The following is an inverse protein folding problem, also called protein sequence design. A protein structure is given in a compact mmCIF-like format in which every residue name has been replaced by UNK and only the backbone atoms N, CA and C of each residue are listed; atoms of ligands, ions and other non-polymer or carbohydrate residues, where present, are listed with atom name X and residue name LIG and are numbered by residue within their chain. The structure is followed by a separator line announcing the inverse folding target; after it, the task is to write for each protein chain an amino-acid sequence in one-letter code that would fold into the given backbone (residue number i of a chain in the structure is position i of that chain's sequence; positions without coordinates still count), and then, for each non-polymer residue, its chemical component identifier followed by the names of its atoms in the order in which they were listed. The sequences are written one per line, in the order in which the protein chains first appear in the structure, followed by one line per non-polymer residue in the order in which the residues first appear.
data_IF_516946120844
#
_entry.id   IF_516946120844
#
_cell.length_a   1.000
_cell.length_b   1.000
_cell.length_c   1.000
_cell.angle_alpha   90.00
_cell.angle_beta   90.00
_cell.angle_gamma   90.00
#
_symmetry.space_group_name_H-M   'P 1'
#
loop_
_entity.id
_entity.type
_entity.pdbx_description
1 polymer ?
#
# COMPACT_ATOMS: atom_id res chain seq x y z
N UNK A 1 9.48 31.02 -2.93
CA UNK A 1 9.01 30.13 -1.88
C UNK A 1 7.71 29.66 -2.81
N UNK A 2 7.93 28.13 -2.84
CA UNK A 2 7.03 27.19 -3.10
C UNK A 2 5.81 27.13 -2.17
N UNK A 3 4.60 27.75 -2.67
CA UNK A 3 3.17 27.25 -1.42
C UNK A 3 2.43 26.32 -1.79
N UNK A 4 1.91 25.57 -1.13
CA UNK A 4 0.72 24.73 -1.65
C UNK A 4 -0.10 24.94 -2.03
N UNK A 5 -0.89 24.43 -2.99
CA UNK A 5 -2.18 25.50 -3.23
C UNK A 5 -3.40 24.97 -2.13
N UNK A 6 -4.41 25.82 -1.99
CA UNK A 6 -5.38 25.66 -0.87
C UNK A 6 -5.99 24.34 -0.88
N UNK A 7 -6.49 23.34 -0.18
CA UNK A 7 -7.29 22.06 0.18
C UNK A 7 -8.49 22.46 -0.89
N UNK A 8 -8.88 21.44 -1.54
CA UNK A 8 -9.98 21.50 -2.67
C UNK A 8 -11.80 21.54 -1.33
N UNK A 9 -12.67 21.72 -1.87
CA UNK A 9 -13.60 21.62 -0.97
C UNK A 9 -14.48 20.66 -0.81
N UNK A 10 -13.56 19.31 -1.56
CA UNK A 10 -13.92 17.75 -1.21
C UNK A 10 -12.64 17.81 0.18
N UNK A 11 -11.61 18.08 -0.14
CA UNK A 11 -10.39 17.91 0.68
C UNK A 11 -10.53 18.17 2.47
N UNK A 12 -11.62 19.41 2.22
CA UNK A 12 -11.81 20.12 3.34
C UNK A 12 -12.78 19.39 3.99
N UNK A 13 -13.88 19.24 3.21
CA UNK A 13 -15.19 18.09 4.13
C UNK A 13 -14.70 17.04 4.66
N UNK A 14 -13.44 16.35 3.87
CA UNK A 14 -13.03 14.68 3.87
C UNK A 14 -12.58 15.12 5.18
N UNK A 15 -11.04 16.13 5.40
CA UNK A 15 -10.76 16.36 6.40
C UNK A 15 -11.62 16.73 7.82
N UNK A 16 -12.53 17.79 7.63
CA UNK A 16 -13.55 17.95 8.77
C UNK A 16 -14.70 16.74 9.41
N UNK A 17 -14.93 15.98 8.52
CA UNK A 17 -15.53 14.97 8.55
C UNK A 17 -14.78 13.92 9.64
N UNK A 18 -13.52 13.91 8.93
CA UNK A 18 -12.72 12.50 9.79
C UNK A 18 -12.20 13.42 11.15
N UNK A 19 -12.07 15.03 11.34
CA UNK A 19 -11.50 15.05 12.46
C UNK A 19 -13.05 15.13 14.03
N UNK A 20 -14.26 15.03 13.48
CA UNK A 20 -15.25 14.86 13.84
C UNK A 20 -15.86 13.84 14.34
N UNK A 21 -15.29 12.94 13.31
CA UNK A 21 -15.52 11.57 13.63
C UNK A 21 -14.74 11.03 14.85
N UNK A 22 -13.07 11.64 15.13
CA UNK A 22 -12.29 11.19 15.75
C UNK A 22 -12.49 11.90 17.01
N UNK A 23 -13.62 12.87 16.63
CA UNK A 23 -13.45 13.43 18.09
C UNK A 23 -14.73 12.82 19.10
N UNK A 24 -15.92 11.76 17.98
CA UNK A 24 -16.84 11.54 18.71
C UNK A 24 -16.16 10.20 19.35
N UNK A 25 -15.29 9.32 18.18
CA UNK A 25 -14.69 7.51 18.65
C UNK A 25 -12.91 7.56 18.25
N UNK A 26 -12.61 8.31 19.45
CA UNK A 26 -11.23 8.49 19.65
C UNK A 26 -10.42 7.48 19.75
N UNK A 27 -11.34 6.27 19.54
CA UNK A 27 -10.57 4.65 20.03
C UNK A 27 -9.86 4.16 18.69
N UNK A 28 -10.86 4.83 17.78
CA UNK A 28 -10.69 4.22 16.10
C UNK A 28 -9.07 4.69 15.85
N UNK A 29 -8.83 5.98 15.99
CA UNK A 29 -7.85 6.64 15.81
C UNK A 29 -6.44 6.70 16.73
N UNK A 30 -6.69 5.56 17.21
CA UNK A 30 -5.27 4.89 18.09
C UNK A 30 -4.86 4.27 17.03
N UNK A 31 -3.02 4.95 17.12
CA UNK A 31 -1.92 3.90 16.58
C UNK A 31 -1.49 3.20 17.38
N UNK A 32 -2.28 2.06 17.90
CA UNK A 32 -2.05 0.72 19.20
C UNK A 32 -1.42 -0.48 18.00
N UNK A 33 -0.42 -1.40 18.25
CA UNK A 33 -0.24 -2.15 17.18
C UNK A 33 -1.19 -3.37 17.42
N UNK A 34 -1.52 -3.98 18.80
CA UNK A 34 -2.03 -5.05 19.07
C UNK A 34 -4.06 -4.93 18.37
N UNK A 35 -4.83 -3.54 18.52
CA UNK A 35 -5.29 -3.04 17.56
C UNK A 35 -5.70 -3.00 16.33
N UNK A 36 -4.57 -2.70 15.69
CA UNK A 36 -3.98 -2.92 14.58
C UNK A 36 -4.25 -4.19 14.27
N UNK A 37 -3.32 -4.97 14.52
CA UNK A 37 -3.45 -6.72 14.33
C UNK A 37 -4.49 -7.52 14.68
N UNK A 38 -5.23 -7.36 15.75
CA UNK A 38 -6.09 -7.82 15.94
C UNK A 38 -7.39 -7.17 14.32
N UNK A 39 -7.53 -6.15 14.34
CA UNK A 39 -8.56 -5.65 13.34
C UNK A 39 -7.98 -6.29 11.62
N UNK A 40 -6.94 -6.61 11.47
CA UNK A 40 -6.19 -7.25 10.15
C UNK A 40 -6.56 -8.89 10.60
N UNK A 41 -6.37 -9.05 11.52
CA UNK A 41 -6.45 -10.78 11.52
C UNK A 41 -8.25 -11.08 11.73
N UNK A 42 -8.71 -11.16 10.60
CA UNK A 42 -10.39 -11.49 10.12
C UNK A 42 -10.83 -12.26 10.45
N UNK A 43 -10.06 -14.02 10.38
CA UNK A 43 -9.87 -14.95 10.26
C UNK A 43 -9.07 -15.75 11.36
N UNK A 44 -9.78 -16.98 11.95
CA UNK A 44 -8.80 -17.43 13.20
C UNK A 44 -7.53 -18.40 12.39
N UNK A 45 -6.53 -17.93 12.71
CA UNK A 45 -5.30 -18.00 12.80
C UNK A 45 -4.56 -16.82 11.56
N UNK A 46 -5.06 -15.64 11.22
CA UNK A 46 -4.77 -15.09 10.44
C UNK A 46 -3.27 -14.53 10.77
N UNK A 47 -3.39 -13.96 12.44
CA UNK A 47 -1.88 -13.54 13.03
C UNK A 47 -0.65 -14.46 13.45
N UNK A 48 -1.30 -15.44 13.07
CA UNK A 48 0.06 -16.69 12.55
C UNK A 48 0.09 -16.81 11.43
N UNK A 49 -0.44 -16.36 10.63
CA UNK A 49 -0.14 -16.13 9.06
C UNK A 49 0.72 -14.85 8.29
N UNK A 50 0.75 -13.78 9.84
CA UNK A 50 1.56 -12.82 9.20
C UNK A 50 3.19 -12.89 9.89
N UNK A 51 3.84 -12.19 8.21
CA UNK A 51 4.71 -12.11 7.59
C UNK A 51 5.76 -12.14 8.70
N UNK A 52 6.83 -13.06 8.48
CA UNK A 52 8.36 -12.91 9.52
C UNK A 52 8.36 -11.51 9.99
N UNK A 53 8.33 -11.19 11.44
CA UNK A 53 8.78 -9.63 11.99
C UNK A 53 7.90 -8.50 11.53
N UNK A 54 6.85 -9.13 10.97
CA UNK A 54 5.41 -7.65 11.03
C UNK A 54 4.94 -7.06 12.19
N UNK A 55 5.35 -7.70 13.87
CA UNK A 55 5.25 -6.58 14.78
C UNK A 55 6.36 -5.65 14.96
N UNK A 56 7.09 -5.79 14.48
CA UNK A 56 8.74 -4.78 14.94
C UNK A 56 8.59 -4.24 13.83
N UNK A 57 8.09 -4.50 12.73
CA UNK A 57 7.77 -3.17 11.22
C UNK A 57 6.41 -2.91 11.56
N UNK A 58 5.36 -3.29 12.27
CA UNK A 58 4.30 -2.06 12.46
C UNK A 58 4.66 -1.64 13.70
N UNK A 59 5.33 -1.89 14.91
CA UNK A 59 5.52 -0.69 15.59
C UNK A 59 6.25 0.26 15.71
N UNK A 60 7.35 0.01 14.97
CA UNK A 60 8.17 0.95 13.92
C UNK A 60 7.21 2.11 13.31
N UNK A 61 6.60 1.78 12.37
CA UNK A 61 5.62 2.16 11.53
C UNK A 61 4.80 3.11 12.14
N UNK A 62 4.11 2.27 13.35
CA UNK A 62 3.05 3.08 14.18
C UNK A 62 3.67 4.23 15.18
N UNK A 63 4.51 3.52 15.71
CA UNK A 63 5.61 4.60 16.60
C UNK A 63 5.89 5.96 16.20
N UNK A 64 6.76 5.49 14.59
CA UNK A 64 6.63 7.00 13.88
C UNK A 64 5.99 7.61 13.38
N UNK A 65 4.86 7.13 12.98
CA UNK A 65 3.05 8.17 12.65
C UNK A 65 3.01 8.42 13.88
N UNK A 66 2.67 8.09 14.99
CA UNK A 66 2.86 8.71 16.13
C UNK A 66 3.90 10.14 16.17
N UNK A 67 4.70 9.82 16.72
CA UNK A 67 6.02 10.98 17.24
C UNK A 67 6.37 11.76 15.95
N UNK A 68 6.21 10.93 14.60
CA UNK A 68 6.94 12.01 13.60
C UNK A 68 5.73 12.67 12.68
N UNK A 69 4.73 11.76 12.44
CA UNK A 69 4.15 11.92 11.53
C UNK A 69 3.03 13.62 11.52
N UNK A 70 2.93 13.91 12.72
CA UNK A 70 1.75 15.39 12.51
C UNK A 70 0.72 15.03 11.98
N UNK A 71 -0.06 14.00 12.42
CA UNK A 71 -0.80 13.55 11.50
C UNK A 71 -2.37 14.15 11.95
N UNK A 72 -3.13 14.55 10.90
CA UNK A 72 -4.45 14.64 11.01
C UNK A 72 -5.29 13.57 11.18
N UNK A 73 -6.38 13.49 11.65
CA UNK A 73 -7.26 12.10 11.82
C UNK A 73 -7.28 11.62 10.38
N UNK A 74 -7.30 12.28 9.33
CA UNK A 74 -7.46 11.51 8.12
C UNK A 74 -5.99 10.59 7.81
N UNK A 75 -5.38 11.38 7.77
CA UNK A 75 -3.77 11.11 7.89
C UNK A 75 -3.35 9.33 8.94
N UNK A 76 -3.71 9.86 10.08
CA UNK A 76 -4.12 9.08 10.94
C UNK A 76 -4.73 7.52 10.99
N UNK A 77 -5.97 7.48 10.47
CA UNK A 77 -6.81 6.71 9.64
C UNK A 77 -6.25 6.08 8.60
N UNK A 78 -5.61 7.11 7.61
CA UNK A 78 -4.98 6.17 6.83
C UNK A 78 -2.98 5.56 7.01
N UNK A 79 -2.54 5.46 8.05
CA UNK A 79 -1.85 5.28 8.63
C UNK A 79 -2.53 3.49 8.98
N UNK A 80 -3.23 3.50 9.56
CA UNK A 80 -4.14 2.58 10.36
C UNK A 80 -4.58 1.64 9.09
N UNK A 81 -5.14 2.65 8.04
CA UNK A 81 -5.70 1.29 7.04
C UNK A 81 -4.41 1.12 6.05
N UNK A 82 -3.65 1.00 6.00
CA UNK A 82 -2.24 0.96 5.41
C UNK A 82 -1.70 -0.77 6.30
N UNK A 83 -1.52 -0.02 7.57
CA UNK A 83 -0.71 -1.17 7.94
C UNK A 83 -1.62 -2.69 8.10
N UNK A 84 -3.03 -2.09 8.41
CA UNK A 84 -4.22 -3.18 8.08
C UNK A 84 -4.13 -4.09 7.16
N UNK A 85 -4.28 -3.42 6.09
CA UNK A 85 -4.14 -3.85 4.47
C UNK A 85 -2.56 -4.43 4.03
N UNK A 86 -1.72 -4.16 4.18
CA UNK A 86 -0.42 -5.28 4.46
C UNK A 86 -0.52 -6.82 5.48
N UNK A 87 -1.17 -6.16 6.76
CA UNK A 87 -1.12 -7.43 7.32
C UNK A 87 -1.97 -8.55 7.03
N UNK A 88 -3.17 -8.10 6.25
CA UNK A 88 -4.46 -8.73 5.56
C UNK A 88 -3.70 -9.54 4.24
N UNK A 89 -3.15 -8.63 3.10
CA UNK A 89 -2.20 -9.11 2.40
C UNK A 89 -1.24 -10.09 2.33
N UNK A 90 -0.50 -9.92 3.21
CA UNK A 90 0.45 -11.26 3.87
C UNK A 90 -0.15 -12.43 4.36
N UNK A 91 -1.25 -12.11 5.05
CA UNK A 91 -1.86 -13.36 6.10
C UNK A 91 -2.74 -14.21 4.02
N UNK A 92 -2.95 -13.27 3.66
CA UNK A 92 -4.10 -13.99 2.45
C UNK A 92 -3.05 -14.58 1.36
N UNK A 93 -1.99 -14.25 1.24
CA UNK A 93 -0.61 -14.94 0.28
C UNK A 93 -0.70 -16.22 0.88
N UNK A 94 -0.06 -15.99 2.14
CA UNK A 94 0.56 -17.22 3.02
C UNK A 94 -0.67 -18.14 2.85
N UNK A 95 -1.94 -17.81 3.73
CA UNK A 95 -2.95 -18.90 2.70
C UNK A 95 -3.19 -19.34 1.63
N UNK A 96 -2.77 -18.39 0.60
CA UNK A 96 -2.81 -18.76 -0.72
C UNK A 96 -1.87 -20.10 -1.16
N UNK A 97 -0.73 -19.78 -0.53
CA UNK A 97 0.64 -20.98 -0.50
C UNK A 97 0.69 -21.90 -0.02
N UNK A 98 -0.53 -22.04 1.06
CA UNK A 98 -0.80 -23.57 1.85
C UNK A 98 -1.84 -23.91 1.17
N UNK A 99 -2.90 -23.72 0.38
CA UNK A 99 -3.55 -24.23 -0.25
C UNK A 99 -3.20 -24.35 -1.93
N UNK A 100 -2.32 -23.90 -2.28
CA UNK A 100 -2.00 -23.80 -4.23
C UNK A 100 0.15 -23.53 -3.93
N UNK A 101 0.66 -24.48 -3.84
CA UNK A 101 2.02 -24.55 -3.35
C UNK A 101 2.45 -24.90 -4.67
N UNK A 102 1.49 -25.79 -5.94
CA UNK A 102 2.22 -26.11 -6.69
C UNK A 102 1.96 -24.76 -7.96
N UNK A 103 1.42 -23.96 -7.19
CA UNK A 103 1.21 -22.56 -8.34
C UNK A 103 2.34 -21.69 -8.04
N UNK A 104 2.09 -21.60 -6.68
CA UNK A 104 3.56 -20.86 -6.27
C UNK A 104 4.60 -21.00 -6.55
N UNK A 105 5.09 -22.54 -6.47
CA UNK A 105 6.66 -22.89 -6.87
C UNK A 105 6.93 -23.26 -8.85
N UNK A 106 5.30 -22.54 -9.20
CA UNK A 106 5.85 -22.44 -10.78
C UNK A 106 7.14 -21.61 -11.39
N UNK A 107 7.98 -21.50 -11.37
CA UNK A 107 8.78 -20.82 -12.15
C UNK A 107 8.57 -19.79 -13.43
N UNK A 108 9.27 -18.52 -12.68
CA UNK A 108 8.77 -17.15 -13.47
C UNK A 108 10.24 -17.00 -14.60
N UNK A 109 9.62 -16.81 -16.03
CA UNK A 109 10.51 -16.11 -16.93
C UNK A 109 11.39 -15.03 -16.48
N UNK A 110 13.03 -14.94 -16.78
CA UNK A 110 13.67 -13.89 -15.80
C UNK A 110 13.32 -12.65 -16.01
N UNK A 111 12.78 -11.90 -14.79
CA UNK A 111 12.04 -10.71 -15.12
C UNK A 111 13.11 -9.98 -14.98
N UNK A 112 12.70 -8.25 -15.91
CA UNK A 112 13.08 -7.65 -16.02
C UNK A 112 12.95 -6.48 -14.67
N UNK A 113 14.13 -5.54 -13.68
CA UNK A 113 13.95 -4.60 -13.12
C UNK A 113 14.28 -3.57 -13.57
N UNK A 114 13.26 -2.44 -13.26
CA UNK A 114 13.74 -1.22 -13.19
C UNK A 114 14.16 -0.48 -11.92
N UNK A 115 15.57 -0.30 -12.11
CA UNK A 115 15.19 0.31 -10.92
C UNK A 115 16.35 1.93 -10.95
N UNK A 116 15.71 2.70 -10.21
CA UNK A 116 16.85 3.86 -9.98
C UNK A 116 16.30 5.28 -8.84
N UNK A 117 16.85 6.12 -8.77
CA UNK A 117 16.35 7.81 -8.17
C UNK A 117 15.16 7.88 -8.56
N UNK A 118 14.35 8.80 -7.89
CA UNK A 118 13.14 9.45 -7.80
C UNK A 118 13.01 10.27 -8.82
N UNK A 119 12.13 10.44 -9.82
CA UNK A 119 12.36 11.56 -11.09
C UNK A 119 13.91 11.44 -12.05
N UNK A 120 14.00 10.22 -12.50
CA UNK A 120 15.34 9.65 -13.17
C UNK A 120 14.59 8.94 -14.87
N UNK A 121 13.29 9.17 -14.25
CA UNK A 121 12.44 8.56 -15.84
C UNK A 121 12.29 6.91 -15.92
N UNK A 122 12.28 6.32 -15.03
CA UNK A 122 11.91 4.94 -14.40
C UNK A 122 10.15 4.87 -14.86
N UNK A 123 9.80 5.62 -14.56
CA UNK A 123 7.83 5.58 -14.82
C UNK A 123 7.86 5.69 -16.31
N UNK A 124 8.67 5.96 -17.23
CA UNK A 124 8.81 6.53 -18.84
C UNK A 124 9.13 5.20 -18.97
N UNK A 125 10.28 4.95 -18.69
CA UNK A 125 11.09 3.46 -19.21
C UNK A 125 9.74 2.26 -19.00
N UNK A 126 9.63 2.15 -17.46
CA UNK A 126 8.42 1.41 -17.62
C UNK A 126 7.49 1.27 -18.20
N UNK A 127 6.67 1.90 -18.74
CA UNK A 127 5.20 2.49 -19.40
C UNK A 127 5.85 1.91 -20.82
N UNK A 128 6.98 2.25 -21.56
CA UNK A 128 7.19 2.21 -22.52
C UNK A 128 7.56 0.60 -22.86
N UNK A 129 8.14 -0.32 -21.99
CA UNK A 129 8.12 -1.51 -21.84
C UNK A 129 7.04 -2.07 -21.83
N UNK A 130 5.98 -1.96 -21.28
CA UNK A 130 4.76 -2.65 -20.82
C UNK A 130 3.54 -2.54 -21.99
N UNK A 131 4.39 -1.26 -23.33
CA UNK A 131 3.41 -1.77 -24.65
C UNK A 131 3.97 -2.90 -25.18
N UNK A 132 5.29 -3.50 -25.02
CA UNK A 132 5.58 -4.88 -25.87
C UNK A 132 4.55 -5.85 -25.48
N UNK A 133 3.70 -6.42 -26.33
CA UNK A 133 3.05 -7.84 -25.75
C UNK A 133 3.69 -9.39 -25.76
N UNK A 134 4.62 -8.90 -25.48
CA UNK A 134 5.78 -10.03 -24.77
C UNK A 134 6.29 -9.68 -23.21
N UNK A 135 5.56 -8.60 -22.95
CA UNK A 135 6.02 -8.59 -21.68
C UNK A 135 5.16 -8.39 -20.87
N UNK A 136 4.97 -8.79 -19.61
CA UNK A 136 3.64 -7.97 -19.00
C UNK A 136 4.67 -7.04 -17.66
N UNK A 137 3.76 -6.02 -17.45
CA UNK A 137 3.41 -5.33 -16.74
C UNK A 137 2.75 -5.59 -15.17
N UNK A 138 2.89 -5.48 -14.20
CA UNK A 138 1.87 -5.48 -13.61
C UNK A 138 1.25 -4.18 -12.69
N UNK A 139 -0.31 -4.63 -12.77
CA UNK A 139 -1.58 -3.42 -12.01
C UNK A 139 -1.60 -3.45 -10.77
N UNK A 140 -1.87 -2.27 -10.16
CA UNK A 140 -2.34 -1.83 -8.69
C UNK A 140 -2.73 -3.00 -8.09
N UNK A 141 -4.38 -3.66 -8.92
CA UNK A 141 -4.80 -4.53 -8.34
C UNK A 141 -4.00 -5.77 -7.53
N UNK A 142 -2.86 -6.30 -8.53
CA UNK A 142 -2.47 -7.37 -8.90
C UNK A 142 -1.34 -6.97 -7.79
N UNK A 143 -0.58 -6.35 -7.42
CA UNK A 143 0.00 -5.49 -6.46
C UNK A 143 -0.49 -5.43 -5.08
N UNK A 144 -1.59 -4.74 -4.67
CA UNK A 144 -1.89 -4.77 -3.52
C UNK A 144 -2.69 -6.07 -2.75
N UNK A 145 -3.11 -6.78 -3.71
CA UNK A 145 -4.14 -7.60 -3.27
C UNK A 145 -4.18 -9.02 -4.17
N UNK A 146 -3.43 -9.96 -4.55
CA UNK A 146 -2.97 -10.38 -5.60
C UNK A 146 -3.84 -12.27 -5.61
N UNK A 147 -4.22 -12.25 -3.82
CA UNK A 147 -4.72 -13.31 -3.84
C UNK A 147 -6.34 -13.09 -3.49
N UNK A 148 -7.03 -12.31 -4.24
CA UNK A 148 -8.21 -11.78 -4.75
C UNK A 148 -8.60 -12.12 -6.57
N UNK A 149 -7.32 -11.96 -6.55
CA UNK A 149 -7.52 -12.29 -7.67
C UNK A 149 -6.87 -13.26 -8.27
N UNK A 150 -6.15 -14.14 -7.63
CA UNK A 150 -5.93 -15.41 -7.50
C UNK A 150 -7.03 -16.47 -7.87
N UNK A 151 -7.45 -16.72 -8.92
CA UNK A 151 -8.48 -18.16 -9.80
C UNK A 151 -9.74 -17.12 -10.22
N UNK A 152 -9.52 -15.47 -9.97
CA UNK A 152 -10.55 -14.81 -11.27
C UNK A 152 -10.24 -14.73 -12.73
N UNK A 153 -11.11 -15.10 -13.81
CA UNK A 153 -10.90 -15.30 -15.44
C UNK A 153 -11.58 -14.13 -15.93
N UNK A 154 -11.33 -14.30 -17.07
CA UNK A 154 -12.42 -13.76 -18.24
C UNK A 154 -12.79 -12.08 -17.60
N UNK A 155 -14.61 -12.05 -17.77
CA UNK A 155 -15.34 -11.38 -17.13
C UNK A 155 -14.73 -10.85 -15.53
N UNK A 156 -15.20 -11.90 -14.54
CA UNK A 156 -15.11 -11.49 -13.55
C UNK A 156 -13.58 -10.76 -12.95
N UNK A 157 -12.45 -10.97 -13.83
CA UNK A 157 -11.15 -10.55 -13.90
C UNK A 157 -11.40 -9.09 -13.93
N UNK A 158 -11.94 -8.98 -15.07
CA UNK A 158 -11.90 -7.26 -15.72
C UNK A 158 -12.99 -6.43 -14.68
N UNK A 159 -13.55 -7.30 -14.31
CA UNK A 159 -14.97 -6.41 -13.32
C UNK A 159 -14.14 -6.09 -12.11
N UNK A 160 -13.61 -6.98 -11.72
CA UNK A 160 -12.62 -6.63 -10.36
C UNK A 160 -11.80 -5.49 -10.56
N UNK A 161 -10.88 -5.50 -11.44
CA UNK A 161 -9.88 -4.15 -11.79
C UNK A 161 -10.70 -3.04 -12.09
N UNK A 162 -11.82 -2.86 -12.88
CA UNK A 162 -12.91 -1.85 -13.14
C UNK A 162 -13.11 -1.50 -11.26
N UNK A 163 -13.14 -2.03 -10.80
CA UNK A 163 -13.92 -1.68 -9.13
C UNK A 163 -12.75 -1.04 -9.05
N UNK A 164 -11.85 -1.97 -8.57
CA UNK A 164 -10.32 -1.32 -7.74
C UNK A 164 -9.67 -0.03 -8.42
N UNK A 165 -10.10 0.25 -10.03
CA UNK A 165 -9.44 1.33 -10.57
C UNK A 165 -10.26 2.54 -9.75
N UNK A 166 -11.04 2.83 -9.42
CA UNK A 166 -12.04 3.75 -8.89
C UNK A 166 -11.79 4.39 -7.50
N UNK A 167 -10.80 3.23 -6.75
CA UNK A 167 -10.73 3.69 -5.18
C UNK A 167 -9.21 4.74 -5.76
N UNK A 168 -8.64 4.45 -6.90
CA UNK A 168 -7.56 5.32 -6.83
C UNK A 168 -7.72 6.40 -7.52
N UNK A 169 -9.13 6.81 -7.90
CA UNK A 169 -9.51 8.64 -8.31
C UNK A 169 -9.62 9.31 -7.03
N UNK A 170 -9.60 8.35 -6.27
CA UNK A 170 -9.92 9.44 -4.53
C UNK A 170 -8.88 10.10 -4.30
N UNK A 171 -7.69 9.79 -4.30
CA UNK A 171 -6.71 10.09 -4.04
C UNK A 171 -6.44 11.83 -4.68
N UNK A 172 -6.69 11.82 -6.10
CA UNK A 172 -6.76 12.97 -6.97
C UNK A 172 -8.10 13.79 -6.12
N UNK A 173 -9.08 13.65 -6.26
CA UNK A 173 -10.42 13.93 -5.06
C UNK A 173 -9.62 14.99 -4.24
N UNK A 174 -8.91 14.46 -3.28
CA UNK A 174 -8.00 14.95 -1.83
C UNK A 174 -6.74 16.13 -2.49
N UNK A 175 -6.21 15.69 -3.26
CA UNK A 175 -5.04 16.55 -3.77
C UNK A 175 -5.10 16.49 -5.50
N UNK A 176 -5.75 17.00 -6.15
CA UNK A 176 -5.51 17.25 -7.62
C UNK A 176 -4.74 17.45 -7.81
N UNK A 177 -3.83 18.40 -7.97
CA UNK A 177 -2.28 18.67 -8.14
C UNK A 177 -1.49 17.61 -8.26
N UNK A 178 -1.34 16.54 -7.63
CA UNK A 178 -0.80 15.26 -7.49
C UNK A 178 -1.28 14.14 -8.86
N UNK A 179 -2.02 14.50 -9.83
CA UNK A 179 -2.22 13.93 -11.28
C UNK A 179 -1.06 14.68 -12.27
N UNK A 180 -0.35 15.69 -11.95
CA UNK A 180 0.73 16.63 -12.71
C UNK A 180 2.15 15.82 -12.06
N UNK A 181 2.08 15.37 -11.21
CA UNK A 181 3.27 14.82 -10.33
C UNK A 181 3.42 13.51 -10.50
N UNK A 182 2.72 12.60 -10.26
CA UNK A 182 2.37 10.96 -10.73
C UNK A 182 1.23 10.82 -10.94
N UNK A 183 1.21 10.75 -12.27
CA UNK A 183 0.49 10.06 -13.00
C UNK A 183 -0.30 8.48 -12.80
N UNK A 184 -1.12 8.31 -11.98
CA UNK A 184 -0.94 6.67 -11.63
C UNK A 184 -2.63 6.24 -11.96
N UNK A 185 -3.20 5.04 -12.45
CA UNK A 185 -4.30 4.99 -12.42
C UNK A 185 -4.86 3.53 -12.25
N UNK A 186 -5.45 2.33 -12.16
CA UNK A 186 -6.24 1.36 -11.91
C UNK A 186 -5.59 0.17 -13.47
N UNK A 187 -5.78 1.52 -14.21
CA UNK A 187 -5.12 0.26 -15.83
C UNK A 187 -3.47 0.32 -16.18
N UNK A 188 -2.94 1.16 -15.26
CA UNK A 188 -1.79 1.72 -15.97
C UNK A 188 -0.51 0.99 -14.96
N UNK A 189 0.30 0.32 -15.18
CA UNK A 189 1.79 -0.22 -14.66
C UNK A 189 2.25 0.52 -13.64
N UNK A 190 2.11 -0.48 -12.48
CA UNK A 190 2.54 0.41 -11.24
C UNK A 190 3.82 -0.43 -10.26
N UNK A 191 4.67 0.77 -9.63
CA UNK A 191 5.76 -0.06 -9.23
C UNK A 191 5.28 -0.90 -8.27
N UNK A 192 6.31 -1.91 -7.65
CA UNK A 192 6.84 -2.71 -6.96
C UNK A 192 6.45 -2.65 -5.72
N UNK A 193 6.25 -1.49 -5.16
CA UNK A 193 6.23 -0.92 -3.67
C UNK A 193 4.81 -0.92 -3.32
N UNK A 194 3.74 -1.45 -4.28
CA UNK A 194 2.78 -1.53 -3.69
C UNK A 194 2.08 -3.02 -3.14
N UNK A 195 3.43 -4.08 -3.55
CA UNK A 195 3.34 -5.07 -3.16
C UNK A 195 4.25 -5.58 -2.20
N UNK A 196 5.29 -4.82 -1.75
CA UNK A 196 6.38 -5.03 -0.46
C UNK A 196 5.37 -4.38 0.90
N UNK A 197 6.04 -5.19 1.49
CA UNK A 197 6.01 -4.73 3.03
C UNK A 197 4.84 -5.20 3.85
N UNK A 198 4.94 -6.66 3.64
CA UNK A 198 3.63 -7.59 4.01
C UNK A 198 3.93 -7.68 5.51
N UNK A 199 5.21 -7.30 5.81
CA UNK A 199 6.08 -7.08 7.38
C UNK A 199 5.90 -5.60 7.79
N UNK A 200 5.76 -5.14 7.30
CA UNK A 200 5.72 -3.63 7.34
C UNK A 200 7.04 -3.49 7.21
N UNK A 201 7.96 -3.61 6.57
CA UNK A 201 9.14 -3.11 5.83
C UNK A 201 8.89 -2.49 4.32
N UNK A 202 9.06 -0.92 3.91
CA UNK A 202 8.70 -0.38 3.05
C UNK A 202 8.80 0.74 2.54
N UNK A 203 9.70 1.07 2.00
CA UNK A 203 10.27 2.32 1.46
C UNK A 203 8.76 3.65 1.25
N UNK A 204 8.22 2.87 0.61
CA UNK A 204 7.10 3.57 0.37
C UNK A 204 6.16 4.26 1.18
N UNK A 205 6.20 3.98 2.63
CA UNK A 205 5.67 4.66 3.77
C UNK A 205 6.22 5.61 3.91
N UNK A 206 7.38 6.34 4.23
CA UNK A 206 8.16 7.58 4.24
C UNK A 206 7.92 8.60 3.37
N UNK A 207 7.89 7.80 2.23
CA UNK A 207 7.86 9.05 0.69
C UNK A 207 6.47 9.48 0.87
N UNK A 208 5.40 8.90 1.66
CA UNK A 208 3.90 9.58 1.75
C UNK A 208 3.34 10.27 2.92
N UNK A 209 4.59 9.94 4.18
CA UNK A 209 4.40 10.45 5.01
C UNK A 209 5.63 10.62 6.22
N UNK A 210 5.41 11.79 7.12
CA UNK A 210 6.62 12.08 7.82
C UNK A 210 7.04 10.69 8.77
N UNK A 211 8.44 10.04 8.22
CA UNK A 211 8.47 8.89 9.46
C UNK A 211 9.63 8.50 9.56
N UNK A 212 10.03 9.73 10.04
CA UNK A 212 11.32 10.01 10.25
C UNK A 212 12.44 9.03 11.16
N UNK A 213 11.62 8.48 12.11
CA UNK A 213 11.99 7.40 13.06
C UNK A 213 11.95 6.41 12.71
N UNK A 214 11.09 5.51 11.71
CA UNK A 214 11.12 4.33 11.05
C UNK A 214 11.79 4.11 9.84
N UNK A 215 12.30 5.75 8.96
CA UNK A 215 12.92 5.47 7.83
C UNK A 215 14.90 5.22 8.47
N UNK A 216 15.20 5.72 9.72
CA UNK A 216 16.09 5.33 10.18
C UNK A 216 16.49 3.80 10.60
N UNK A 217 15.29 3.51 11.22
CA UNK A 217 15.35 2.30 11.51
C UNK A 217 15.23 1.21 10.09
N UNK A 218 14.68 1.66 9.01
CA UNK A 218 14.81 0.82 8.20
C UNK A 218 15.77 0.88 7.24
N UNK A 219 16.50 1.72 7.25
CA UNK A 219 17.81 1.58 6.09
C UNK A 219 18.88 0.93 6.98
N UNK A 220 18.77 0.29 7.80
CA UNK A 220 19.67 -0.81 8.67
C UNK A 220 19.16 -2.17 8.94
N UNK A 221 17.61 -2.79 7.79
CA UNK A 221 17.04 -4.05 7.93
C UNK A 221 17.38 -4.40 6.68
N UNK A 222 17.15 -6.04 7.54
CA UNK A 222 17.42 -6.54 5.95
C UNK A 222 15.94 -6.50 5.25
N UNK A 223 15.89 -6.54 3.93
CA UNK A 223 14.30 -6.42 3.24
C UNK A 223 14.55 -7.73 2.50
N UNK A 224 15.15 -9.23 2.43
CA UNK A 224 14.90 -10.03 1.66
C UNK A 224 13.90 -11.09 2.31
N UNK A 225 13.23 -10.96 3.67
CA UNK A 225 12.07 -11.42 3.89
C UNK A 225 11.20 -10.81 3.57
N UNK A 226 10.55 -9.43 3.15
CA UNK A 226 9.47 -8.78 2.91
C UNK A 226 8.59 -9.49 1.72
#
# INVERSE_FOLDING_TARGET
MWRPAPPSATARAAREAAEADRSARPERYRLDVDAVAAAAARRAGDEDRFAAGWREGLERYLGSAAGDGRLTALGTAQAIRTAIGRLRSGAAMARFAEVEPDRVARPIAPPIFITGGWRTGTTFLFRLLATDPRLRAPLPAELSDPARLAGLEGVQREAHLDTSAAAHDALYDLNPELRAIHDSGGRLPEECALALGTDLRNWAFPSTMRLDGYARWLADEDLTPS
#
